data_IF_172278831880
#
_entry.id   IF_172278831880
#
_cell.length_a   1.000
_cell.length_b   1.000
_cell.length_c   1.000
_cell.angle_alpha   90.00
_cell.angle_beta   90.00
_cell.angle_gamma   90.00
#
_symmetry.space_group_name_H-M   'P 1'
#
loop_
_entity.id
_entity.type
_entity.pdbx_description
1 polymer ?
#
# COMPACT_ATOMS: atom_id res chain seq x y z
N UNK A 1 -17.72 -24.50 -25.89
CA UNK A 1 -18.15 -24.73 -24.75
C UNK A 1 -17.92 -23.76 -23.68
N UNK A 2 -18.72 -22.90 -23.57
CA UNK A 2 -18.97 -21.73 -22.42
C UNK A 2 -19.19 -22.74 -21.41
N UNK A 3 -18.32 -22.59 -20.32
CA UNK A 3 -18.77 -23.12 -18.64
C UNK A 3 -19.96 -22.29 -18.11
N UNK A 4 -20.77 -22.04 -18.37
CA UNK A 4 -21.12 -21.56 -17.27
C UNK A 4 -21.25 -21.77 -15.68
N UNK A 5 -20.55 -20.64 -15.43
CA UNK A 5 -20.73 -21.27 -13.71
C UNK A 5 -22.00 -21.30 -13.05
N UNK A 6 -22.59 -22.40 -12.54
CA UNK A 6 -23.28 -22.70 -11.72
C UNK A 6 -23.98 -21.91 -10.58
N UNK A 7 -24.28 -20.87 -10.40
CA UNK A 7 -24.60 -19.88 -8.57
C UNK A 7 -25.48 -20.41 -7.99
N UNK A 8 -24.93 -21.26 -6.90
CA UNK A 8 -25.76 -21.71 -5.68
C UNK A 8 -26.42 -20.68 -5.04
N UNK A 9 -27.94 -20.81 -5.01
CA UNK A 9 -29.09 -20.19 -4.03
C UNK A 9 -29.45 -20.76 -2.98
N UNK A 10 -30.12 -20.74 -1.83
CA UNK A 10 -30.08 -21.26 -0.93
C UNK A 10 -31.65 -21.69 -0.97
N UNK A 11 -32.16 -22.64 -1.18
CA UNK A 11 -33.37 -23.23 -0.90
C UNK A 11 -34.55 -22.77 -0.09
N UNK A 12 -33.61 -22.07 1.33
CA UNK A 12 -35.05 -21.75 2.29
C UNK A 12 -35.19 -20.36 2.40
N UNK A 13 -34.01 -19.72 1.73
CA UNK A 13 -34.37 -18.04 1.47
C UNK A 13 -34.16 -17.24 0.27
N UNK A 14 -33.55 -17.93 -0.37
CA UNK A 14 -33.67 -17.70 -1.70
C UNK A 14 -32.29 -16.96 -2.00
N UNK A 15 -31.42 -16.48 -1.19
CA UNK A 15 -30.02 -15.29 -1.51
C UNK A 15 -29.56 -16.39 -1.78
N UNK A 16 -28.57 -15.78 -2.65
CA UNK A 16 -27.14 -16.28 -3.43
C UNK A 16 -26.13 -15.92 -3.15
N UNK A 17 -25.17 -16.86 -2.93
CA UNK A 17 -23.30 -16.93 -2.55
C UNK A 17 -23.30 -15.94 -3.28
N UNK A 18 -22.14 -15.12 -3.75
CA UNK A 18 -21.33 -14.77 -4.23
C UNK A 18 -20.35 -13.81 -3.85
N UNK A 19 -19.49 -14.08 -4.61
CA UNK A 19 -17.71 -14.06 -3.42
C UNK A 19 -17.47 -12.46 -3.85
N UNK A 20 -17.95 -11.82 -4.74
CA UNK A 20 -18.17 -9.80 -4.48
C UNK A 20 -19.28 -9.78 -5.45
N UNK A 21 -20.11 -8.83 -4.48
CA UNK A 21 -21.27 -7.57 -5.27
C UNK A 21 -20.24 -6.63 -5.78
N UNK A 22 -20.36 -6.11 -7.48
CA UNK A 22 -19.99 -5.43 -7.45
C UNK A 22 -21.39 -4.30 -7.91
N UNK A 23 -21.28 -3.14 -7.53
CA UNK A 23 -22.36 -2.20 -7.90
C UNK A 23 -21.92 -1.29 -9.09
N UNK A 24 -22.30 -1.44 -10.58
CA UNK A 24 -22.24 -0.34 -11.46
C UNK A 24 -23.09 0.75 -11.01
N UNK A 25 -22.00 2.14 -11.37
CA UNK A 25 -22.83 3.52 -11.06
C UNK A 25 -22.51 3.88 -12.53
N UNK A 26 -24.21 4.25 -13.23
CA UNK A 26 -23.93 4.07 -15.07
C UNK A 26 -22.99 5.55 -15.54
N UNK A 27 -22.38 6.38 -14.40
CA UNK A 27 -21.55 7.86 -14.85
C UNK A 27 -20.51 7.91 -13.94
N UNK A 28 -19.37 6.68 -14.29
CA UNK A 28 -18.05 7.38 -13.54
C UNK A 28 -17.26 8.09 -14.92
N UNK A 29 -16.79 8.87 -14.82
CA UNK A 29 -15.35 9.07 -16.02
C UNK A 29 -14.49 8.29 -15.61
N UNK A 30 -14.61 7.20 -16.79
CA UNK A 30 -13.32 6.46 -16.82
C UNK A 30 -12.46 7.30 -17.37
N UNK A 31 -11.05 7.76 -17.17
CA UNK A 31 -10.14 7.88 -17.73
C UNK A 31 -9.93 6.34 -18.55
N UNK A 32 -9.29 6.48 -19.97
CA UNK A 32 -9.29 5.39 -20.68
C UNK A 32 -7.77 5.04 -20.79
N UNK A 33 -7.21 6.47 -20.62
CA UNK A 33 -5.49 6.31 -20.65
C UNK A 33 -4.79 5.80 -19.82
N UNK A 34 -5.55 5.96 -18.33
CA UNK A 34 -4.84 5.36 -16.71
C UNK A 34 -6.05 4.48 -16.10
N UNK A 35 -6.98 3.46 -16.86
CA UNK A 35 -8.17 2.88 -16.29
C UNK A 35 -7.17 2.24 -15.63
N UNK A 36 -6.06 1.26 -15.28
CA UNK A 36 -5.83 0.23 -13.98
C UNK A 36 -5.61 1.41 -12.54
N UNK A 37 -4.97 2.47 -13.15
CA UNK A 37 -4.40 3.55 -11.74
C UNK A 37 -5.22 4.13 -11.29
N UNK A 38 -6.50 4.61 -12.40
CA UNK A 38 -7.75 4.98 -12.03
C UNK A 38 -8.84 3.63 -10.83
N UNK A 39 -8.37 2.94 -11.20
CA UNK A 39 -9.41 1.82 -10.47
C UNK A 39 -8.54 1.47 -9.34
N UNK A 40 -7.50 1.22 -9.29
CA UNK A 40 -6.63 1.33 -7.55
C UNK A 40 -6.79 2.35 -6.65
N UNK A 41 -6.93 3.74 -7.46
CA UNK A 41 -7.18 4.74 -6.72
C UNK A 41 -8.56 4.55 -6.36
N UNK A 42 -9.62 4.81 -6.90
CA UNK A 42 -10.59 4.64 -6.45
C UNK A 42 -11.20 3.30 -5.63
N UNK A 43 -10.50 2.01 -6.06
CA UNK A 43 -10.88 1.09 -4.60
C UNK A 43 -9.96 1.37 -3.62
N UNK A 44 -9.19 1.72 -2.90
CA UNK A 44 -8.89 1.93 -1.84
C UNK A 44 -8.87 3.49 -1.50
N UNK A 45 -9.68 4.19 -2.00
CA UNK A 45 -9.87 5.97 -2.02
C UNK A 45 -8.55 6.69 -1.39
N UNK A 46 -7.17 6.33 -2.23
CA UNK A 46 -6.27 7.18 -3.05
C UNK A 46 -6.64 8.49 -3.09
N UNK A 47 -5.61 9.05 -2.34
CA UNK A 47 -5.93 11.11 -2.74
C UNK A 47 -4.50 11.25 -4.37
N UNK A 48 -5.08 12.28 -4.17
CA UNK A 48 -4.50 12.61 -5.14
C UNK A 48 -3.78 12.08 -6.72
N UNK A 49 -4.91 11.59 -7.53
CA UNK A 49 -5.11 10.49 -8.66
C UNK A 49 -4.40 11.25 -9.94
N UNK A 50 -4.56 12.71 -10.18
CA UNK A 50 -3.92 13.72 -10.98
C UNK A 50 -2.66 13.32 -11.08
N UNK A 51 -2.19 13.55 -9.67
CA UNK A 51 -0.88 13.75 -9.55
C UNK A 51 -0.56 12.47 -10.29
N UNK A 52 -0.52 11.63 -9.59
CA UNK A 52 -0.21 10.38 -9.95
C UNK A 52 -0.07 9.78 -11.54
N UNK A 53 -0.97 10.36 -11.87
CA UNK A 53 -0.97 9.89 -13.60
C UNK A 53 0.70 11.17 -13.75
N UNK A 54 0.87 11.57 -13.47
CA UNK A 54 1.85 12.78 -14.04
C UNK A 54 3.05 11.73 -13.76
N UNK A 55 3.22 10.70 -12.71
CA UNK A 55 4.26 9.96 -12.11
C UNK A 55 4.10 8.63 -13.22
N UNK A 56 2.72 8.40 -13.35
CA UNK A 56 2.66 7.11 -14.42
C UNK A 56 3.28 7.70 -16.15
N UNK A 57 2.91 9.10 -16.50
CA UNK A 57 3.46 9.26 -18.09
C UNK A 57 5.08 9.00 -17.45
N UNK A 58 5.55 9.78 -16.44
CA UNK A 58 6.95 9.75 -16.36
C UNK A 58 7.72 8.05 -16.24
N UNK A 59 7.11 7.76 -16.00
CA UNK A 59 7.41 6.30 -15.22
C UNK A 59 6.99 5.17 -16.70
N UNK A 60 6.03 5.61 -17.23
CA UNK A 60 5.75 4.99 -19.25
C UNK A 60 7.22 5.28 -19.82
N UNK A 61 7.58 6.79 -19.89
CA UNK A 61 8.77 7.87 -20.51
C UNK A 61 10.15 6.74 -20.37
N UNK A 62 10.65 6.91 -19.05
CA UNK A 62 11.72 6.22 -18.36
C UNK A 62 11.66 4.75 -18.74
N UNK A 63 10.47 4.13 -18.50
CA UNK A 63 10.76 2.47 -18.08
C UNK A 63 10.54 2.01 -19.92
N UNK A 64 10.62 2.84 -21.18
CA UNK A 64 10.17 2.56 -22.22
C UNK A 64 10.50 1.46 -23.08
N UNK A 65 11.12 0.66 -22.22
CA UNK A 65 12.02 -0.83 -22.64
C UNK A 65 11.75 -1.90 -22.22
N UNK A 66 10.75 -1.37 -21.13
CA UNK A 66 10.34 -2.76 -20.20
C UNK A 66 9.48 -3.65 -20.42
N UNK A 67 9.44 -5.01 -20.30
CA UNK A 67 8.22 -5.94 -20.26
C UNK A 67 7.44 -5.88 -19.31
N UNK A 68 6.94 -4.69 -18.78
CA UNK A 68 6.09 -4.27 -17.70
C UNK A 68 4.61 -3.91 -18.36
N UNK A 69 3.82 -4.41 -17.72
CA UNK A 69 2.51 -4.13 -18.18
C UNK A 69 2.00 -2.84 -16.97
N UNK A 70 1.09 -2.01 -18.21
CA UNK A 70 0.27 -0.80 -17.33
C UNK A 70 -0.60 -1.49 -16.08
N UNK A 71 -0.63 -2.30 -15.43
CA UNK A 71 -1.13 -3.04 -14.13
C UNK A 71 -0.03 -2.65 -13.18
N UNK A 72 1.46 -3.30 -13.98
CA UNK A 72 2.71 -3.48 -13.22
C UNK A 72 2.99 -1.76 -13.16
N UNK A 73 2.87 -1.27 -13.43
CA UNK A 73 3.16 0.36 -13.71
C UNK A 73 2.55 1.11 -12.48
N UNK A 74 0.70 0.92 -13.15
CA UNK A 74 -0.07 1.26 -12.00
C UNK A 74 0.29 0.66 -10.37
N UNK A 75 0.08 -0.24 -10.07
CA UNK A 75 0.72 -0.47 -8.66
C UNK A 75 2.02 -0.11 -8.22
N UNK A 76 3.09 -0.06 -9.16
CA UNK A 76 4.24 0.59 -8.78
C UNK A 76 3.96 2.30 -8.78
N UNK A 77 3.24 2.43 -9.39
CA UNK A 77 3.45 4.24 -9.66
C UNK A 77 2.64 4.39 -7.44
N UNK A 78 1.21 4.04 -7.87
CA UNK A 78 0.35 4.29 -6.54
C UNK A 78 0.97 3.92 -5.64
N UNK A 79 2.27 2.66 -5.16
CA UNK A 79 2.97 2.43 -3.93
C UNK A 79 4.57 3.88 -3.96
N UNK A 80 4.53 4.10 -5.02
CA UNK A 80 5.51 5.41 -4.87
C UNK A 80 5.07 6.39 -4.47
N UNK A 81 3.80 6.87 -5.01
CA UNK A 81 3.43 8.01 -5.14
C UNK A 81 2.97 8.24 -3.17
N UNK A 82 1.95 7.11 -2.69
CA UNK A 82 1.64 7.06 -1.28
C UNK A 82 2.73 7.44 -0.34
N UNK A 83 3.81 6.89 -0.69
CA UNK A 83 5.47 6.70 0.05
C UNK A 83 6.09 8.51 0.05
N UNK A 84 5.91 8.82 -0.75
CA UNK A 84 5.86 10.38 -1.07
C UNK A 84 4.79 11.52 -0.45
N UNK A 85 3.76 10.93 -0.41
CA UNK A 85 2.55 11.24 0.93
C UNK A 85 3.24 11.07 2.16
N UNK A 86 3.94 10.35 2.55
CA UNK A 86 3.97 9.76 3.87
C UNK A 86 2.56 8.80 4.31
N UNK A 87 2.34 8.61 3.64
CA UNK A 87 1.35 6.93 3.78
C UNK A 87 1.54 6.06 3.51
N UNK A 88 0.72 5.31 4.46
CA UNK A 88 1.01 3.66 4.29
C UNK A 88 0.37 3.32 3.21
N UNK A 89 0.87 2.03 2.55
CA UNK A 89 0.45 1.15 0.99
C UNK A 89 0.94 -0.03 1.65
N UNK A 90 -0.31 -0.50 0.84
CA UNK A 90 0.19 -2.51 0.29
C UNK A 90 0.34 -2.63 -0.73
N UNK A 91 1.43 -2.68 -0.81
CA UNK A 91 1.90 -3.22 -2.24
C UNK A 91 1.37 -4.75 -3.00
N UNK A 92 1.28 -5.71 -1.95
CA UNK A 92 0.55 -6.83 -1.78
C UNK A 92 -0.91 -7.15 -2.79
N UNK A 93 -1.53 -5.80 -1.89
CA UNK A 93 -3.00 -5.66 -2.09
C UNK A 93 -3.46 -5.20 -3.07
N UNK A 94 -2.44 -4.07 -3.54
CA UNK A 94 -2.77 -3.56 -5.20
C UNK A 94 -2.37 -4.58 -5.97
N UNK A 95 -1.17 -5.73 -5.40
CA UNK A 95 -0.92 -6.62 -6.92
C UNK A 95 -2.24 -7.84 -7.46
N UNK A 96 -2.81 -8.35 -6.19
CA UNK A 96 -3.07 -9.16 -5.77
C UNK A 96 -4.84 -8.67 -6.94
N UNK A 97 -5.38 -7.28 -6.23
CA UNK A 97 -6.68 -7.04 -7.16
C UNK A 97 -5.81 -6.65 -8.58
N UNK A 98 -4.82 -6.33 -9.10
CA UNK A 98 -4.96 -6.21 -10.59
C UNK A 98 -4.55 -7.41 -11.03
N UNK A 99 -4.05 -8.10 -10.59
CA UNK A 99 -4.18 -9.84 -10.81
C UNK A 99 -2.84 -9.86 -11.44
N UNK A 100 -1.50 -8.81 -10.75
CA UNK A 100 0.11 -9.39 -10.75
C UNK A 100 1.12 -10.23 -10.12
N UNK A 101 2.28 -9.81 -10.41
CA UNK A 101 3.14 -10.66 -9.39
C UNK A 101 3.57 -9.18 -8.95
N UNK A 102 3.36 -9.62 -7.31
CA UNK A 102 4.08 -8.72 -6.42
C UNK A 102 5.58 -8.38 -6.88
N UNK A 103 6.40 -9.88 -7.43
CA UNK A 103 7.84 -9.92 -7.75
C UNK A 103 8.42 -8.94 -8.69
N UNK A 104 7.59 -8.84 -10.01
CA UNK A 104 8.11 -7.84 -10.80
C UNK A 104 7.80 -6.06 -10.33
N UNK A 105 6.87 -6.39 -9.69
CA UNK A 105 6.47 -4.78 -9.20
C UNK A 105 7.43 -4.31 -8.30
N UNK A 106 8.00 -5.03 -7.49
CA UNK A 106 8.96 -4.58 -6.68
C UNK A 106 10.41 -4.31 -7.61
N UNK A 107 10.35 -4.89 -8.67
CA UNK A 107 11.81 -5.02 -9.82
C UNK A 107 11.41 -3.59 -10.29
N UNK A 108 10.35 -3.00 -10.63
CA UNK A 108 10.45 -1.62 -10.92
C UNK A 108 10.26 -0.88 -10.06
N UNK A 109 9.62 -0.93 -9.13
CA UNK A 109 10.31 0.13 -7.84
C UNK A 109 11.35 0.33 -7.59
N UNK A 110 12.08 -0.19 -7.70
CA UNK A 110 13.69 -0.48 -7.55
C UNK A 110 14.41 0.43 -8.47
N UNK A 111 13.94 0.30 -9.66
CA UNK A 111 14.27 0.99 -10.83
C UNK A 111 14.14 2.38 -11.23
N UNK A 112 12.56 2.38 -10.09
CA UNK A 112 11.92 4.04 -10.46
C UNK A 112 12.40 4.94 -9.36
N UNK A 113 12.97 4.32 -8.00
CA UNK A 113 12.89 5.06 -6.97
C UNK A 113 14.20 5.82 -7.06
N UNK A 114 15.50 5.00 -7.72
CA UNK A 114 16.54 6.11 -8.45
C UNK A 114 16.17 7.17 -9.15
N UNK A 115 15.28 6.97 -10.26
CA UNK A 115 14.57 8.13 -11.16
C UNK A 115 13.91 9.05 -10.31
N UNK A 116 13.52 8.81 -8.98
CA UNK A 116 12.52 9.98 -8.42
C UNK A 116 12.70 10.25 -7.21
N UNK A 117 14.03 9.76 -6.76
CA UNK A 117 14.99 10.07 -5.34
C UNK A 117 14.44 9.79 -4.75
N UNK A 118 13.12 8.67 -4.44
CA UNK A 118 12.71 8.26 -3.42
C UNK A 118 13.45 7.12 -2.64
N UNK A 119 13.52 7.61 -1.14
CA UNK A 119 14.20 6.56 -0.32
C UNK A 119 13.05 5.81 0.61
N UNK A 120 12.97 4.32 0.77
CA UNK A 120 11.89 3.72 1.71
C UNK A 120 12.61 4.19 3.24
N UNK A 121 13.73 4.45 3.55
CA UNK A 121 13.92 4.78 4.43
C UNK A 121 12.76 6.02 5.18
N UNK A 122 12.97 5.58 6.64
CA UNK A 122 12.88 7.11 7.36
C UNK A 122 13.30 7.83 8.12
N UNK A 123 13.25 8.99 7.55
CA UNK A 123 14.45 9.80 8.81
C UNK A 123 12.40 9.91 10.31
N UNK A 124 13.70 11.14 10.98
CA UNK A 124 12.33 10.67 12.18
C UNK A 124 11.66 12.35 11.95
N UNK A 125 11.82 12.64 11.22
CA UNK A 125 10.70 14.05 10.76
C UNK A 125 9.81 12.95 9.58
N UNK A 126 9.86 12.05 8.81
CA UNK A 126 9.09 11.67 8.01
C UNK A 126 8.39 10.48 8.89
N UNK A 127 9.07 10.05 9.82
CA UNK A 127 8.57 9.05 10.59
C UNK A 127 7.13 9.61 11.83
N UNK A 128 7.39 10.62 12.21
CA UNK A 128 6.25 12.11 12.65
C UNK A 128 5.45 12.67 11.89
N UNK A 129 5.73 12.77 10.41
CA UNK A 129 4.70 13.17 9.13
C UNK A 129 3.48 11.89 8.84
N UNK A 130 4.50 10.55 8.91
CA UNK A 130 3.58 9.38 8.66
C UNK A 130 2.79 9.12 9.86
N UNK A 131 3.09 9.46 10.99
CA UNK A 131 1.95 9.18 12.16
C UNK A 131 0.90 10.55 12.50
N UNK A 132 1.60 11.71 12.28
CA UNK A 132 0.38 12.29 12.04
C UNK A 132 -0.60 12.36 10.92
N UNK A 133 -0.33 11.62 9.82
CA UNK A 133 -1.07 11.50 8.81
C UNK A 133 -1.91 10.21 9.06
N UNK A 134 -1.75 9.20 10.01
CA UNK A 134 -2.40 8.40 10.86
C UNK A 134 -3.25 8.67 11.93
N UNK A 135 -3.06 10.13 12.60
CA UNK A 135 -3.33 10.46 13.51
C UNK A 135 -3.04 9.24 14.93
N UNK A 136 -1.94 8.79 15.25
CA UNK A 136 -1.30 8.12 16.02
C UNK A 136 0.03 9.08 16.55
N UNK A 137 0.15 8.90 17.74
CA UNK A 137 1.46 9.29 18.20
C UNK A 137 2.67 8.16 18.92
N UNK A 138 3.50 8.39 18.59
CA UNK A 138 4.71 7.72 19.46
C UNK A 138 5.53 8.47 20.60
N UNK A 139 6.75 7.51 21.19
CA UNK A 139 7.27 8.44 22.10
C UNK A 139 8.75 8.35 21.56
N UNK A 140 8.63 9.68 21.27
CA UNK A 140 9.75 10.56 20.76
C UNK A 140 11.51 9.92 20.67
N UNK A 141 11.71 9.94 22.20
CA UNK A 141 12.82 9.26 22.74
C UNK A 141 13.06 7.88 22.60
N UNK A 142 11.90 7.05 22.19
CA UNK A 142 12.27 5.42 21.88
C UNK A 142 12.23 5.52 20.30
N UNK A 143 11.97 6.09 19.87
CA UNK A 143 12.17 6.34 18.25
C UNK A 143 12.97 6.68 17.91
N UNK A 144 14.04 7.87 18.68
CA UNK A 144 15.00 8.13 18.20
C UNK A 144 16.47 6.79 18.98
N UNK A 145 16.64 6.39 19.85
CA UNK A 145 17.20 5.29 20.12
C UNK A 145 16.70 4.31 18.96
N UNK A 146 15.36 3.75 18.60
CA UNK A 146 15.61 3.00 17.12
C UNK A 146 16.04 3.49 16.05
N UNK A 147 15.83 4.88 15.54
CA UNK A 147 16.81 5.47 14.49
C UNK A 147 18.42 5.57 14.70
N UNK A 148 18.94 5.67 16.00
CA UNK A 148 20.28 5.42 16.13
C UNK A 148 20.81 4.18 15.78
N UNK A 149 20.33 2.85 16.33
CA UNK A 149 20.32 1.45 15.80
C UNK A 149 19.80 1.11 14.69
N UNK A 150 19.29 1.05 14.07
CA UNK A 150 18.22 0.55 12.70
C UNK A 150 17.96 1.93 12.07
N UNK A 151 17.72 1.46 10.69
CA UNK A 151 17.11 1.77 9.86
C UNK A 151 15.39 1.98 9.93
N UNK A 152 14.95 2.95 10.05
CA UNK A 152 14.01 3.21 10.45
C UNK A 152 13.00 2.91 9.13
N UNK A 153 12.38 1.52 8.85
CA UNK A 153 11.37 1.36 7.62
C UNK A 153 9.36 1.75 9.02
N UNK A 154 8.69 1.70 7.97
CA UNK A 154 7.27 1.68 8.29
C UNK A 154 7.05 0.49 9.10
N UNK A 155 7.62 -0.73 9.03
CA UNK A 155 7.30 -1.85 10.11
C UNK A 155 8.14 -1.29 11.39
N UNK A 156 9.03 -0.64 11.62
CA UNK A 156 9.51 -0.66 12.79
C UNK A 156 8.85 0.61 13.29
N UNK A 157 8.35 1.75 12.60
CA UNK A 157 7.65 2.58 13.78
C UNK A 157 6.74 1.99 13.84
N UNK A 158 5.69 1.30 12.85
CA UNK A 158 4.79 0.61 13.60
C UNK A 158 4.85 0.08 14.53
N UNK A 159 5.74 -0.96 14.99
CA UNK A 159 6.54 -1.56 16.34
C UNK A 159 6.54 -0.51 17.35
N UNK A 160 7.18 0.69 17.26
CA UNK A 160 7.81 1.61 18.29
C UNK A 160 6.06 2.22 18.72
N UNK A 161 4.87 2.60 17.46
CA UNK A 161 3.91 3.21 17.94
C UNK A 161 3.18 2.01 19.18
N UNK A 162 3.10 0.71 18.47
CA UNK A 162 2.45 -0.36 19.18
C UNK A 162 3.33 -0.88 20.87
N UNK A 163 4.54 -0.18 21.08
CA UNK A 163 5.33 0.01 22.37
C UNK A 163 4.78 0.72 23.09
N UNK A 164 4.44 1.94 22.30
CA UNK A 164 4.30 3.13 23.16
C UNK A 164 2.88 4.16 23.40
N UNK A 165 1.81 3.06 22.94
CA UNK A 165 0.77 3.57 23.03
C UNK A 165 -0.06 2.14 23.76
N UNK A 166 -1.34 2.83 23.74
CA UNK A 166 -2.24 1.33 24.50
C UNK A 166 -3.24 0.53 23.06
N UNK A 167 -2.37 0.70 22.20
CA UNK A 167 -3.34 0.29 20.81
C UNK A 167 -3.29 -1.25 20.78
N UNK A 168 -4.19 -2.04 20.62
CA UNK A 168 -4.04 -2.85 19.90
C UNK A 168 -2.83 -4.00 19.25
N UNK A 169 -1.83 -4.61 18.86
CA UNK A 169 -1.01 -4.90 17.81
C UNK A 169 -1.69 -4.76 16.46
N UNK A 170 -3.20 -5.72 16.41
CA UNK A 170 -4.08 -5.43 15.23
C UNK A 170 -4.22 -3.97 14.32
N UNK A 171 -4.94 -2.82 15.38
CA UNK A 171 -5.17 -1.67 15.40
C UNK A 171 -3.95 -0.97 14.66
N UNK A 172 -3.08 -1.72 15.25
CA UNK A 172 -1.41 -0.77 14.56
C UNK A 172 -1.56 -1.47 13.27
N UNK A 173 -1.19 -2.61 13.03
CA UNK A 173 -1.08 -3.14 11.77
C UNK A 173 -1.67 -2.61 10.71
N UNK A 174 -3.11 -2.82 10.91
CA UNK A 174 -4.25 -1.72 10.03
C UNK A 174 -3.84 -0.34 9.46
N UNK A 175 -3.70 0.01 10.68
CA UNK A 175 -3.59 1.86 9.99
C UNK A 175 -1.75 1.95 9.18
N UNK A 176 -0.96 0.92 9.26
CA UNK A 176 -0.10 0.87 8.95
C UNK A 176 -0.34 0.26 7.56
N UNK A 177 -1.12 -0.54 7.11
CA UNK A 177 -1.58 -1.36 5.93
C UNK A 177 -0.64 -2.93 6.19
N UNK A 178 -0.19 -3.01 7.31
CA UNK A 178 1.13 -4.38 7.49
C UNK A 178 -0.03 -5.12 8.28
N UNK A 179 0.91 -6.70 8.22
CA UNK A 179 0.15 -7.53 8.93
C UNK A 179 0.36 -7.63 10.60
N UNK A 180 -0.71 -8.19 11.08
CA UNK A 180 -0.29 -8.09 12.83
C UNK A 180 1.14 -8.85 13.56
N UNK A 181 1.75 -9.84 12.61
CA UNK A 181 2.43 -10.75 13.28
C UNK A 181 3.70 -10.46 12.45
N UNK A 182 3.86 -8.95 11.61
CA UNK A 182 5.39 -8.69 11.68
C UNK A 182 5.20 -7.12 12.95
N UNK A 183 4.07 -6.36 13.09
CA UNK A 183 4.73 -5.42 13.78
C UNK A 183 4.95 -6.47 15.30
N UNK A 184 3.90 -7.30 15.56
CA UNK A 184 4.76 -7.98 17.03
C UNK A 184 5.94 -8.58 16.59
N UNK A 185 6.51 -9.01 15.72
CA UNK A 185 7.77 -9.05 15.61
C UNK A 185 8.75 -8.40 15.77
N UNK A 186 8.29 -7.54 14.94
CA UNK A 186 9.39 -6.60 15.06
C UNK A 186 8.81 -5.80 16.31
N UNK A 187 8.65 -5.53 17.37
CA UNK A 187 8.43 -5.23 18.65
C UNK A 187 9.31 -6.08 19.47
N UNK A 188 9.11 -7.28 19.37
CA UNK A 188 9.88 -7.93 19.81
C UNK A 188 11.77 -7.89 20.00
N UNK A 189 11.74 -7.83 18.25
CA UNK A 189 12.98 -7.10 18.04
C UNK A 189 13.47 -6.18 18.64
N UNK A 190 12.70 -5.13 19.12
CA UNK A 190 13.14 -4.23 19.59
C UNK A 190 13.34 -3.98 21.43
N UNK A 191 12.26 -4.83 22.00
CA UNK A 191 12.90 -5.08 23.27
C UNK A 191 13.87 -5.73 23.62
N UNK A 192 14.44 -6.51 22.23
CA UNK A 192 15.78 -6.50 22.52
C UNK A 192 16.78 -6.45 22.49
N UNK A 193 16.94 -4.83 22.10
CA UNK A 193 17.66 -3.69 22.16
C UNK A 193 17.65 -2.75 22.91
N UNK A 194 16.36 -1.84 22.50
CA UNK A 194 16.12 -0.58 23.79
C UNK A 194 15.67 -1.27 25.32
#
# INVERSE_FOLDING_TARGET
MTRVKEVYVCGECGLVNVSKIVSFSENRDIDREFIDLTLLYREWDLPHLDEAKKYMRSAYVYIHSGRFSMAEMSATVAHIHMRNLDRPTNLYKHCKYLGIRTTKVKRMIDRLKDFWDVDWHYNIEEAHRLCDTLEVDFDIEVMQKVADEMVLTPSLIAAVVYMTNDMSHRKVANLFNLSATNVLNKKKKLEEII
#
